data_IF_713446669323
#
_entry.id   IF_713446669323
#
_cell.length_a   1.000
_cell.length_b   1.000
_cell.length_c   1.000
_cell.angle_alpha   90.00
_cell.angle_beta   90.00
_cell.angle_gamma   90.00
#
_symmetry.space_group_name_H-M   'P 1'
#
loop_
_entity.id
_entity.type
_entity.pdbx_description
1 polymer ?
#
# COMPACT_ATOMS: atom_id res chain seq x y z
N UNK A 1 -0.10 -5.90 -19.73
CA UNK A 1 0.63 -4.92 -18.67
C UNK A 1 1.49 -4.15 -18.72
N UNK A 2 1.39 -3.24 -19.23
CA UNK A 2 2.76 -2.22 -19.58
C UNK A 2 3.98 -2.44 -18.80
N UNK A 3 5.54 -2.82 -19.02
CA UNK A 3 6.25 -2.31 -17.52
C UNK A 3 6.58 -1.27 -18.14
N UNK A 4 6.91 -0.60 -19.13
CA UNK A 4 7.61 0.44 -19.71
C UNK A 4 6.94 1.66 -20.15
N UNK A 5 5.41 2.37 -20.00
CA UNK A 5 5.05 3.19 -20.29
C UNK A 5 5.30 4.52 -21.24
N UNK A 6 5.35 4.99 -22.00
CA UNK A 6 6.25 6.14 -22.66
C UNK A 6 6.12 7.60 -21.92
N UNK A 7 7.30 8.14 -21.32
CA UNK A 7 6.96 9.25 -21.07
C UNK A 7 7.59 10.41 -21.54
N UNK A 8 7.38 10.39 -23.36
CA UNK A 8 7.57 11.55 -24.27
C UNK A 8 6.17 12.35 -24.16
N UNK A 9 6.54 13.12 -24.45
CA UNK A 9 4.96 14.26 -24.46
C UNK A 9 5.12 15.05 -25.56
N UNK A 10 3.77 14.93 -26.44
CA UNK A 10 3.78 15.53 -28.08
C UNK A 10 2.60 16.44 -27.84
N UNK A 11 1.87 16.67 -26.42
CA UNK A 11 0.90 18.01 -26.11
C UNK A 11 1.67 18.48 -24.87
N UNK A 12 1.37 19.84 -23.91
CA UNK A 12 1.72 20.22 -22.97
C UNK A 12 0.79 19.76 -21.40
N UNK A 13 -0.38 19.48 -21.83
CA UNK A 13 -1.04 18.48 -21.35
C UNK A 13 -0.40 17.41 -20.77
N UNK A 14 0.28 16.10 -21.44
CA UNK A 14 1.01 15.19 -21.73
C UNK A 14 2.28 15.74 -20.78
N UNK A 15 3.14 16.90 -21.09
CA UNK A 15 4.51 17.52 -20.28
C UNK A 15 3.77 17.34 -18.53
N UNK A 16 2.42 18.09 -18.58
CA UNK A 16 2.15 18.57 -17.53
C UNK A 16 2.18 17.39 -16.59
N UNK A 17 1.10 16.28 -16.97
CA UNK A 17 0.87 15.02 -16.45
C UNK A 17 2.01 14.38 -15.83
N UNK A 18 3.18 14.36 -17.11
CA UNK A 18 4.21 13.17 -17.23
C UNK A 18 5.33 13.62 -15.46
N UNK A 19 5.35 15.03 -16.00
CA UNK A 19 5.84 15.84 -14.92
C UNK A 19 5.48 15.43 -13.58
N UNK A 20 4.34 15.80 -13.43
CA UNK A 20 3.77 15.35 -12.00
C UNK A 20 4.28 13.96 -11.43
N UNK A 21 3.34 12.82 -12.45
CA UNK A 21 4.09 11.41 -12.32
C UNK A 21 5.36 10.98 -11.51
N UNK A 22 6.38 11.58 -12.09
CA UNK A 22 8.00 11.31 -12.10
C UNK A 22 8.68 12.49 -11.12
N UNK A 23 7.64 13.54 -10.47
CA UNK A 23 7.85 14.10 -9.27
C UNK A 23 7.41 13.85 -8.32
N UNK A 24 5.84 13.13 -8.11
CA UNK A 24 5.27 12.52 -7.24
C UNK A 24 6.04 10.85 -7.02
N UNK A 25 6.42 10.25 -7.93
CA UNK A 25 7.29 8.94 -7.81
C UNK A 25 8.78 8.95 -7.30
N UNK A 26 9.55 10.42 -7.26
CA UNK A 26 10.70 10.67 -6.75
C UNK A 26 10.03 10.87 -5.30
N UNK A 27 9.56 11.43 -5.18
CA UNK A 27 9.26 11.46 -3.87
C UNK A 27 8.97 10.22 -2.78
N UNK A 28 8.11 9.38 -3.87
CA UNK A 28 8.03 8.46 -2.56
C UNK A 28 9.27 7.63 -2.80
N UNK A 29 10.07 7.70 -3.76
CA UNK A 29 10.97 6.18 -3.66
C UNK A 29 12.32 6.87 -3.27
N UNK A 30 12.35 7.93 -3.44
CA UNK A 30 13.74 9.04 -3.40
C UNK A 30 13.30 10.26 -2.17
N UNK A 31 12.69 9.84 -0.94
CA UNK A 31 12.76 11.05 0.04
C UNK A 31 14.17 12.11 0.07
N UNK A 32 14.25 13.21 -0.12
CA UNK A 32 14.95 13.69 0.05
C UNK A 32 16.21 14.11 -0.94
N UNK A 33 16.17 13.57 -1.65
CA UNK A 33 16.71 13.38 -3.08
C UNK A 33 18.51 12.26 -2.53
N UNK A 34 18.59 12.03 -1.12
CA UNK A 34 19.39 10.70 -1.19
C UNK A 34 19.50 9.50 -1.40
N UNK A 35 20.72 8.70 -1.23
CA UNK A 35 20.65 7.62 -1.94
C UNK A 35 19.87 6.32 -1.20
N UNK A 36 18.81 5.77 -2.03
CA UNK A 36 18.13 5.06 -1.22
C UNK A 36 18.44 3.85 -0.51
N UNK A 37 17.73 3.88 1.03
CA UNK A 37 18.00 3.09 1.99
C UNK A 37 16.98 2.51 2.69
N UNK A 38 17.29 0.72 2.77
CA UNK A 38 16.28 -0.17 2.81
C UNK A 38 15.79 -0.15 3.63
N UNK A 39 16.70 0.71 5.06
CA UNK A 39 15.81 0.94 6.75
C UNK A 39 15.18 1.93 6.44
N UNK A 40 14.69 2.93 5.61
CA UNK A 40 13.35 3.74 5.42
C UNK A 40 12.28 3.42 5.78
N UNK A 41 11.36 4.59 6.45
CA UNK A 41 9.83 4.17 6.60
C UNK A 41 9.68 3.80 5.22
N UNK A 42 8.76 2.77 4.73
CA UNK A 42 8.15 2.45 3.80
C UNK A 42 6.83 2.74 3.25
N UNK A 43 6.41 3.71 4.66
CA UNK A 43 5.04 4.40 4.78
C UNK A 43 5.54 6.41 4.79
N UNK A 44 5.56 6.35 3.22
CA UNK A 44 5.70 7.56 2.83
C UNK A 44 4.34 8.84 3.68
N UNK A 45 4.79 9.93 3.99
CA UNK A 45 3.94 10.84 4.39
C UNK A 45 2.58 11.15 3.35
N UNK A 46 1.46 11.63 3.54
CA UNK A 46 0.55 11.90 3.04
C UNK A 46 0.58 13.07 2.14
N UNK A 47 1.73 13.82 2.27
CA UNK A 47 2.00 15.27 1.65
C UNK A 47 2.91 14.45 0.61
N UNK A 48 3.59 13.69 0.69
CA UNK A 48 4.66 12.92 -0.19
C UNK A 48 4.28 12.51 -1.02
N UNK A 49 2.91 11.40 -1.01
CA UNK A 49 1.93 10.40 -1.88
C UNK A 49 1.70 11.80 -3.09
N UNK A 50 1.36 12.93 -3.19
CA UNK A 50 1.08 13.73 -3.90
C UNK A 50 -0.18 13.61 -4.64
N UNK A 51 0.06 13.21 -6.05
CA UNK A 51 -1.31 12.36 -6.69
C UNK A 51 -1.47 10.86 -6.32
N UNK A 52 -0.33 10.55 -5.91
CA UNK A 52 -0.95 8.41 -5.53
C UNK A 52 -1.61 8.85 -4.45
N UNK A 53 -2.35 7.56 -5.04
CA UNK A 53 -3.64 6.60 -3.58
C UNK A 53 -2.65 5.39 -3.12
N UNK A 54 -2.74 4.86 -2.00
CA UNK A 54 -2.09 3.79 -1.40
C UNK A 54 -4.05 3.29 -1.64
N UNK A 55 -3.70 1.55 -2.62
CA UNK A 55 -4.63 1.20 -2.72
C UNK A 55 -4.82 -0.39 -1.65
N UNK A 56 -3.57 -0.63 -1.59
CA UNK A 56 -2.79 -2.08 -0.64
C UNK A 56 -1.70 -1.91 -0.33
N UNK A 57 -1.74 -2.29 0.85
CA UNK A 57 -0.66 -2.38 2.05
C UNK A 57 -0.19 -4.02 2.45
N UNK A 58 0.94 -3.95 1.69
CA UNK A 58 1.30 -5.37 1.57
C UNK A 58 2.05 -5.39 3.21
N UNK A 59 2.89 -5.06 3.56
CA UNK A 59 3.43 -5.00 4.98
C UNK A 59 2.32 -4.70 5.98
N UNK A 60 1.10 -4.22 5.81
CA UNK A 60 -0.16 -4.06 6.95
C UNK A 60 -0.64 -5.40 6.50
N UNK A 61 -0.96 -6.22 5.72
CA UNK A 61 -1.81 -6.97 5.31
C UNK A 61 -0.90 -7.90 5.98
N UNK A 62 0.18 -8.39 5.76
CA UNK A 62 0.93 -9.43 6.27
C UNK A 62 1.02 -9.36 7.96
N UNK A 63 1.25 -8.04 8.40
CA UNK A 63 1.36 -8.44 10.01
C UNK A 63 -0.58 -8.50 10.53
N UNK A 64 -1.57 -8.06 9.63
CA UNK A 64 -2.89 -8.67 10.14
C UNK A 64 -2.55 -10.28 9.70
N UNK A 65 -2.04 -10.89 8.96
CA UNK A 65 -2.26 -12.38 8.44
C UNK A 65 -1.30 -12.84 10.00
N UNK A 66 -0.81 -12.27 10.17
CA UNK A 66 0.56 -13.24 11.40
C UNK A 66 -0.65 -12.68 12.77
N UNK A 67 -1.11 -12.00 13.10
CA UNK A 67 -1.96 -11.63 14.36
C UNK A 67 -2.80 -12.22 14.22
N UNK A 68 -3.37 -12.71 13.41
CA UNK A 68 -4.72 -13.39 13.15
C UNK A 68 -4.16 -15.18 13.73
N UNK A 69 -2.56 -15.21 13.35
CA UNK A 69 -2.35 -16.70 12.83
C UNK A 69 -2.18 -17.07 15.16
N UNK A 70 -1.16 -15.88 15.72
CA UNK A 70 -1.30 -15.49 16.91
C UNK A 70 -2.49 -15.95 17.86
N UNK A 71 -3.42 -15.28 17.18
CA UNK A 71 -4.64 -15.26 17.91
C UNK A 71 -5.74 -16.46 17.69
N UNK A 72 -4.92 -17.37 16.49
CA UNK A 72 -6.01 -18.85 16.62
C UNK A 72 -5.12 -19.31 17.62
N UNK A 73 -3.73 -19.74 17.83
CA UNK A 73 -3.13 -20.48 18.38
C UNK A 73 -3.24 -20.45 19.69
N UNK A 74 -3.53 -18.91 20.28
CA UNK A 74 -3.97 -18.38 22.14
C UNK A 74 -5.12 -19.27 22.05
N UNK A 75 -5.48 -19.14 21.04
CA UNK A 75 -7.55 -19.81 21.53
C UNK A 75 -7.69 -20.66 21.71
N UNK A 76 -6.76 -22.07 20.90
CA UNK A 76 -6.48 -23.48 21.00
C UNK A 76 -6.21 -23.65 22.99
N UNK A 77 -6.19 -23.24 23.80
CA UNK A 77 -6.71 -23.81 25.08
C UNK A 77 -7.94 -23.28 25.75
N UNK A 78 -8.72 -24.60 26.35
CA UNK A 78 -10.21 -24.77 27.03
C UNK A 78 -11.11 -24.15 26.06
N UNK A 79 -11.66 -25.37 25.87
CA UNK A 79 -13.32 -26.08 26.10
C UNK A 79 -14.57 -24.73 25.55
N UNK A 80 -15.47 -25.52 24.92
CA UNK A 80 -16.93 -25.00 25.06
C UNK A 80 -17.43 -23.71 25.13
N UNK A 81 -17.96 -23.32 24.37
CA UNK A 81 -19.35 -23.37 24.11
C UNK A 81 -19.60 -22.42 22.86
N UNK A 82 -20.99 -23.02 22.20
CA UNK A 82 -21.77 -21.93 21.24
C UNK A 82 -21.86 -21.00 21.28
N UNK A 83 -22.15 -20.21 20.12
CA UNK A 83 -22.74 -19.20 19.65
C UNK A 83 -22.66 -18.68 18.14
N UNK A 84 -23.30 -18.88 17.25
CA UNK A 84 -23.26 -18.29 16.29
C UNK A 84 -23.01 -16.98 15.86
N UNK A 85 -22.41 -16.46 15.63
CA UNK A 85 -22.25 -15.03 14.65
C UNK A 85 -21.68 -15.17 13.63
N UNK A 86 -22.89 -15.20 12.32
CA UNK A 86 -22.96 -15.17 10.86
C UNK A 86 -21.81 -13.32 10.47
N UNK A 87 -20.74 -13.89 10.54
CA UNK A 87 -19.86 -12.64 9.90
C UNK A 87 -20.31 -12.42 7.83
N UNK A 88 -20.69 -11.17 7.97
CA UNK A 88 -20.95 -11.31 6.59
C UNK A 88 -19.94 -10.68 5.90
N UNK A 89 -19.62 -11.29 4.78
CA UNK A 89 -18.56 -10.60 3.98
C UNK A 89 -18.68 -9.54 3.28
N UNK A 90 -17.80 -8.45 3.25
CA UNK A 90 -17.65 -7.38 2.65
C UNK A 90 -17.84 -7.31 1.29
N UNK A 91 -19.23 -7.33 0.55
CA UNK A 91 -19.11 -7.28 -0.99
C UNK A 91 -19.13 -5.33 -1.49
N UNK A 92 -18.35 -4.95 -2.51
CA UNK A 92 -17.87 -3.47 -2.72
C UNK A 92 -19.26 -4.15 -4.02
N UNK A 93 -19.90 -2.77 -4.42
CA UNK A 93 -20.42 -2.20 -5.44
C UNK A 93 -19.93 -1.50 -6.45
#
# INVERSE_FOLDING_TARGET
VNASPSLTSTTSADRIMKYNLIHDTLNIAVPNGEIPDVRWSKLPSKDALGSYDILYDEELAQQDAVDRDLKSRTGQGSGRNTKDTKTKPATWK
#
